data_IF_678736476391
#
_entry.id   IF_678736476391
#
_cell.length_a   1.000
_cell.length_b   1.000
_cell.length_c   1.000
_cell.angle_alpha   90.00
_cell.angle_beta   90.00
_cell.angle_gamma   90.00
#
_symmetry.space_group_name_H-M   'P 1'
#
loop_
_entity.id
_entity.type
_entity.pdbx_description
1 polymer ?
#
# COMPACT_ATOMS: atom_id res chain seq x y z
N UNK A 1 -9.68 -39.06 -3.09
CA UNK A 1 -10.76 -39.72 -4.37
C UNK A 1 -9.86 -38.93 -5.55
N UNK A 2 -9.07 -39.72 -6.32
CA UNK A 2 -8.14 -39.07 -7.27
C UNK A 2 -8.69 -39.76 -8.57
N UNK A 3 -9.69 -38.70 -9.24
CA UNK A 3 -10.16 -38.69 -10.88
C UNK A 3 -9.17 -38.85 -11.65
N UNK A 4 -9.63 -40.20 -12.47
CA UNK A 4 -8.64 -41.09 -13.30
C UNK A 4 -9.16 -39.80 -14.77
N UNK A 5 -8.56 -38.90 -15.10
CA UNK A 5 -9.39 -37.98 -16.15
C UNK A 5 -8.72 -38.77 -17.81
N UNK A 6 -9.60 -39.23 -18.35
CA UNK A 6 -9.26 -40.21 -19.78
C UNK A 6 -9.90 -39.08 -20.63
N UNK A 7 -8.72 -38.00 -21.47
CA UNK A 7 -9.02 -36.73 -23.08
C UNK A 7 -7.55 -37.27 -23.74
N UNK A 8 -8.23 -36.85 -24.77
CA UNK A 8 -8.00 -37.68 -26.02
C UNK A 8 -6.22 -37.34 -26.34
N UNK A 9 -5.25 -38.26 -27.49
CA UNK A 9 -3.91 -38.29 -27.57
C UNK A 9 -3.57 -37.18 -28.27
N UNK A 10 -3.07 -36.05 -28.29
CA UNK A 10 -2.42 -35.20 -29.37
C UNK A 10 -0.54 -35.16 -29.08
N UNK A 11 -0.37 -34.64 -30.00
CA UNK A 11 0.96 -34.33 -30.34
C UNK A 11 2.12 -34.98 -28.97
N UNK A 12 3.56 -35.64 -29.51
CA UNK A 12 4.48 -36.02 -28.90
C UNK A 12 5.44 -35.41 -28.94
N UNK A 13 5.25 -34.33 -27.79
CA UNK A 13 6.14 -33.53 -27.47
C UNK A 13 6.53 -34.42 -25.94
N UNK A 14 7.49 -34.96 -25.70
CA UNK A 14 8.00 -35.25 -24.36
C UNK A 14 8.12 -34.70 -23.18
N UNK A 15 7.09 -33.34 -22.69
CA UNK A 15 7.25 -32.86 -21.74
C UNK A 15 6.29 -33.50 -20.48
N UNK A 16 6.42 -34.11 -19.56
CA UNK A 16 6.08 -34.70 -18.54
C UNK A 16 5.62 -33.29 -18.17
N UNK A 17 4.39 -32.94 -17.92
CA UNK A 17 4.25 -31.72 -17.32
C UNK A 17 3.75 -32.19 -15.82
N UNK A 18 4.28 -31.67 -14.82
CA UNK A 18 4.29 -32.04 -13.31
C UNK A 18 2.64 -30.85 -13.00
N UNK A 19 1.91 -30.93 -12.19
CA UNK A 19 1.00 -30.50 -12.18
C UNK A 19 1.67 -29.49 -10.44
N UNK A 20 1.60 -28.42 -10.95
CA UNK A 20 1.91 -27.11 -9.95
C UNK A 20 0.91 -26.61 -8.84
N UNK A 21 1.03 -26.73 -7.46
CA UNK A 21 -0.05 -25.47 -6.96
C UNK A 21 0.55 -24.21 -6.59
N UNK A 22 0.03 -22.99 -6.92
CA UNK A 22 0.55 -21.77 -6.43
C UNK A 22 -0.13 -21.74 -5.17
N UNK A 23 0.82 -21.20 -3.77
CA UNK A 23 0.61 -20.96 -3.42
C UNK A 23 1.25 -19.23 -2.62
N UNK A 24 0.23 -18.48 -2.06
CA UNK A 24 0.64 -16.73 -1.90
C UNK A 24 0.15 -17.00 -0.19
N UNK A 25 1.12 -16.17 0.55
CA UNK A 25 1.27 -15.95 1.49
C UNK A 25 1.42 -14.64 1.90
N UNK A 26 1.22 -14.06 3.12
CA UNK A 26 1.49 -12.52 3.22
C UNK A 26 1.87 -13.00 4.87
N UNK A 27 3.56 -13.00 5.13
CA UNK A 27 3.88 -12.67 6.15
C UNK A 27 4.89 -11.41 6.37
N UNK A 28 5.10 -10.99 7.80
CA UNK A 28 6.10 -9.98 8.79
C UNK A 28 7.29 -10.54 7.99
N UNK A 29 8.13 -9.14 7.19
CA UNK A 29 9.45 -9.28 6.99
C UNK A 29 10.54 -9.79 8.47
N UNK A 30 10.22 -9.92 9.56
CA UNK A 30 10.83 -10.37 10.47
C UNK A 30 10.94 -11.96 10.32
N UNK A 31 9.41 -12.64 10.25
CA UNK A 31 9.76 -13.98 9.57
C UNK A 31 9.84 -14.41 7.77
N UNK A 32 9.78 -13.85 7.14
CA UNK A 32 10.31 -13.79 5.77
C UNK A 32 11.23 -15.40 5.89
N UNK A 33 12.17 -15.05 6.08
CA UNK A 33 13.49 -15.71 6.17
C UNK A 33 13.22 -16.88 6.68
N UNK A 34 12.54 -17.23 8.04
CA UNK A 34 12.27 -18.41 8.52
C UNK A 34 11.24 -19.27 7.57
N UNK A 35 10.26 -18.36 6.89
CA UNK A 35 8.82 -19.37 6.28
C UNK A 35 9.51 -19.61 5.15
N UNK A 36 10.47 -18.75 4.41
CA UNK A 36 10.58 -19.70 3.11
C UNK A 36 11.90 -20.93 3.59
N UNK A 37 12.50 -20.83 4.22
CA UNK A 37 13.08 -21.54 5.14
C UNK A 37 12.77 -23.15 5.01
N UNK A 38 11.22 -22.90 6.10
CA UNK A 38 10.72 -23.86 6.21
C UNK A 38 9.45 -24.71 4.84
N UNK A 39 9.47 -23.77 4.38
CA UNK A 39 8.62 -23.86 2.64
C UNK A 39 9.62 -24.80 1.64
N UNK A 40 10.97 -24.69 1.97
CA UNK A 40 12.17 -24.97 1.15
C UNK A 40 11.94 -26.69 1.66
N UNK A 41 12.07 -26.65 2.86
CA UNK A 41 12.77 -28.11 3.62
C UNK A 41 11.04 -28.91 3.31
N UNK A 42 10.07 -28.50 3.48
CA UNK A 42 8.68 -29.40 3.76
C UNK A 42 7.84 -29.27 2.14
N UNK A 43 8.07 -28.49 1.03
CA UNK A 43 7.75 -28.68 0.17
C UNK A 43 8.04 -30.11 -0.65
N UNK A 44 8.88 -30.92 -0.06
CA UNK A 44 8.80 -31.84 -0.93
C UNK A 44 9.15 -32.15 -2.35
N UNK A 45 9.60 -30.64 -3.17
CA UNK A 45 10.05 -30.81 -4.35
C UNK A 45 11.33 -30.29 -4.24
N UNK A 46 11.72 -31.74 -5.51
CA UNK A 46 13.35 -31.68 -5.51
C UNK A 46 13.92 -30.24 -6.53
N UNK A 47 15.37 -30.28 -6.37
CA UNK A 47 15.28 -29.32 -6.94
C UNK A 47 15.49 -29.07 -8.78
N UNK A 48 15.17 -30.62 -9.15
CA UNK A 48 15.13 -30.85 -10.51
C UNK A 48 13.84 -30.70 -11.00
N UNK A 49 12.89 -30.50 -9.49
CA UNK A 49 10.99 -30.71 -10.30
C UNK A 49 10.60 -29.47 -10.33
N UNK A 50 11.50 -27.88 -10.49
CA UNK A 50 11.03 -27.16 -11.07
C UNK A 50 10.35 -25.76 -9.77
N UNK A 51 10.28 -25.90 -8.58
CA UNK A 51 9.98 -25.19 -7.42
C UNK A 51 10.23 -24.06 -7.35
N UNK A 52 10.14 -22.66 -7.73
CA UNK A 52 10.17 -21.20 -7.49
C UNK A 52 9.89 -20.73 -6.05
N UNK A 53 10.33 -20.10 -5.28
CA UNK A 53 10.18 -19.16 -4.21
C UNK A 53 10.08 -17.57 -4.66
N UNK A 54 8.77 -16.95 -4.83
CA UNK A 54 8.71 -15.32 -5.23
C UNK A 54 9.06 -14.82 -4.21
N UNK A 55 9.59 -13.88 -3.52
CA UNK A 55 8.92 -12.59 -2.36
C UNK A 55 9.29 -11.35 -3.30
N UNK A 56 7.98 -10.74 -2.66
CA UNK A 56 7.67 -9.56 -3.26
C UNK A 56 7.09 -8.61 -2.09
N UNK A 57 7.81 -7.30 -1.76
CA UNK A 57 7.81 -6.49 -0.79
C UNK A 57 6.01 -5.72 -1.21
N UNK A 58 5.25 -6.07 0.10
CA UNK A 58 3.64 -5.48 0.07
C UNK A 58 3.90 -4.22 1.29
N UNK A 59 3.20 -3.13 0.71
CA UNK A 59 3.29 -1.77 1.45
C UNK A 59 1.67 -1.74 2.12
N UNK A 60 0.99 -1.94 2.01
CA UNK A 60 -0.44 -1.97 2.92
C UNK A 60 -1.14 -3.75 2.18
N UNK A 61 -2.38 -3.72 3.55
CA UNK A 61 -2.53 -4.77 3.55
C UNK A 61 -3.97 -4.26 4.07
N UNK A 62 -5.39 -4.53 3.02
CA UNK A 62 -6.37 -3.63 3.65
C UNK A 62 -7.95 -5.08 3.87
N UNK A 63 -8.41 -5.19 5.22
CA UNK A 63 -9.21 -6.15 5.45
C UNK A 63 -10.60 -5.24 4.68
N UNK A 64 -11.25 -6.63 3.58
CA UNK A 64 -12.36 -5.68 3.36
C UNK A 64 -13.77 -5.89 4.17
N UNK A 65 -13.87 -6.16 5.03
CA UNK A 65 -14.68 -6.81 6.14
C UNK A 65 -14.75 -5.47 7.04
N UNK A 66 -13.75 -5.15 7.31
CA UNK A 66 -13.37 -3.94 8.37
C UNK A 66 -13.02 -2.69 7.56
N UNK A 67 -13.10 -2.89 6.45
CA UNK A 67 -12.21 -1.63 5.59
C UNK A 67 -10.52 -0.66 6.43
N UNK A 68 -10.13 -1.54 6.89
CA UNK A 68 -8.94 -1.48 8.02
C UNK A 68 -7.67 -1.50 6.56
N UNK A 69 -6.94 -0.71 6.83
CA UNK A 69 -5.42 -0.84 6.58
C UNK A 69 -4.82 -0.74 7.28
N UNK A 70 -3.54 -2.31 7.63
CA UNK A 70 -2.61 -2.34 8.33
C UNK A 70 -1.33 -1.98 7.55
N UNK A 71 -0.72 -0.80 7.91
CA UNK A 71 0.52 -0.96 7.03
C UNK A 71 1.96 -1.19 7.82
N UNK A 72 2.35 -1.85 7.26
CA UNK A 72 4.15 -2.18 8.39
C UNK A 72 5.15 -0.60 8.44
N UNK A 73 4.27 0.03 8.71
CA UNK A 73 5.13 1.24 9.33
C UNK A 73 6.08 1.19 10.80
N UNK A 74 6.93 1.32 10.94
CA UNK A 74 7.22 0.79 12.52
C UNK A 74 6.44 1.06 13.27
N UNK A 75 6.39 0.54 14.74
CA UNK A 75 5.42 0.67 15.67
C UNK A 75 5.12 2.04 16.36
N UNK A 76 5.13 3.27 15.75
CA UNK A 76 4.31 4.59 16.62
C UNK A 76 3.16 4.55 17.67
N UNK A 77 2.60 3.28 17.49
CA UNK A 77 1.23 2.49 17.94
C UNK A 77 1.55 3.08 19.86
N UNK A 78 2.15 3.38 20.16
CA UNK A 78 2.28 3.22 21.75
C UNK A 78 1.52 4.47 22.55
N UNK A 79 1.32 5.85 22.16
CA UNK A 79 1.05 7.41 22.41
C UNK A 79 0.00 7.38 22.38
N UNK A 80 -1.26 7.67 21.68
CA UNK A 80 -2.46 7.93 21.17
C UNK A 80 -3.64 7.20 21.76
N UNK A 81 -4.54 8.12 21.82
CA UNK A 81 -5.89 7.19 22.37
C UNK A 81 -6.62 6.90 21.64
N UNK A 82 -7.34 5.78 21.22
CA UNK A 82 -8.60 5.54 20.13
C UNK A 82 -9.41 6.43 20.05
N UNK A 83 -9.10 7.38 19.22
CA UNK A 83 -10.10 8.85 18.08
C UNK A 83 -11.23 7.95 16.98
N UNK A 84 -12.52 8.19 17.61
CA UNK A 84 -13.41 8.04 16.86
C UNK A 84 -13.14 7.74 15.37
N UNK A 85 -13.78 6.39 14.50
CA UNK A 85 -13.60 5.93 13.23
C UNK A 85 -13.52 6.93 12.13
N UNK A 86 -12.05 7.84 12.04
CA UNK A 86 -12.51 8.60 10.83
C UNK A 86 -12.70 8.04 9.96
N UNK A 87 -13.55 8.80 9.15
CA UNK A 87 -13.99 8.70 7.18
C UNK A 87 -12.58 8.73 6.24
N UNK A 88 -11.43 9.43 6.62
CA UNK A 88 -10.15 9.64 5.77
C UNK A 88 -9.90 8.24 5.52
N UNK A 89 -9.63 8.57 4.12
CA UNK A 89 -8.61 7.62 3.68
C UNK A 89 -7.27 7.51 4.08
N UNK A 90 -6.53 6.23 4.14
CA UNK A 90 -5.20 5.91 4.93
C UNK A 90 -4.41 7.17 4.66
N UNK A 91 -3.96 7.72 3.38
CA UNK A 91 -3.08 9.03 2.96
C UNK A 91 -3.52 10.06 3.91
N UNK A 92 -4.62 10.51 3.80
CA UNK A 92 -5.35 11.63 4.57
C UNK A 92 -4.68 11.24 5.82
N UNK A 93 -5.49 10.44 6.85
CA UNK A 93 -4.80 9.92 7.79
C UNK A 93 -3.48 10.26 8.16
N UNK A 94 -2.25 9.69 7.19
CA UNK A 94 -0.91 9.93 7.38
C UNK A 94 -0.45 11.27 7.43
N UNK A 95 -1.08 11.89 6.20
CA UNK A 95 -0.85 13.64 6.33
C UNK A 95 -1.62 14.69 7.40
N UNK A 96 -2.31 13.86 7.92
CA UNK A 96 -2.87 14.73 9.02
C UNK A 96 -2.10 14.46 10.16
N UNK A 97 -1.50 13.07 10.56
CA UNK A 97 -0.34 12.21 11.74
C UNK A 97 0.49 13.45 11.26
N UNK A 98 1.39 13.36 10.38
CA UNK A 98 2.58 14.04 9.95
C UNK A 98 2.18 16.02 10.40
N UNK A 99 1.18 16.49 9.86
CA UNK A 99 1.16 17.58 9.93
C UNK A 99 0.98 17.98 11.94
N UNK A 100 0.16 17.00 12.51
CA UNK A 100 -0.32 17.19 14.20
C UNK A 100 1.77 17.22 14.52
N UNK A 101 2.60 16.38 14.10
CA UNK A 101 3.69 15.86 14.84
C UNK A 101 4.03 17.11 14.41
N UNK A 102 4.24 17.89 13.31
CA UNK A 102 4.92 19.43 12.95
C UNK A 102 4.35 20.00 13.95
N UNK A 103 2.88 20.44 13.94
CA UNK A 103 2.17 21.47 14.93
C UNK A 103 3.17 21.36 16.40
N UNK A 104 3.11 19.89 16.88
CA UNK A 104 3.42 19.67 18.32
C UNK A 104 4.66 20.55 18.38
N UNK A 105 5.78 19.94 17.33
CA UNK A 105 6.95 20.12 17.63
C UNK A 105 7.43 21.60 17.33
N UNK A 106 6.65 22.28 16.86
CA UNK A 106 6.66 23.84 15.84
C UNK A 106 6.05 24.83 16.91
N UNK A 107 4.98 24.60 17.74
CA UNK A 107 4.26 25.62 18.35
C UNK A 107 4.40 27.03 18.67
N UNK A 108 5.48 26.65 19.37
CA UNK A 108 6.11 28.54 19.82
C UNK A 108 6.62 28.86 18.97
N UNK A 109 7.13 28.36 17.59
CA UNK A 109 7.50 29.26 16.96
C UNK A 109 6.21 29.83 15.86
N UNK A 110 5.30 28.75 15.41
CA UNK A 110 4.36 28.87 14.94
C UNK A 110 3.35 30.32 15.47
N UNK A 111 3.36 30.03 17.02
CA UNK A 111 2.76 31.04 17.53
C UNK A 111 3.27 32.62 17.46
N UNK A 112 4.75 32.10 17.55
CA UNK A 112 5.52 33.83 17.25
C UNK A 112 5.42 34.40 15.92
N UNK A 113 5.43 33.97 15.16
CA UNK A 113 6.05 34.05 13.47
C UNK A 113 4.62 34.64 12.42
N UNK A 114 3.61 33.01 12.93
CA UNK A 114 2.56 32.86 12.11
C UNK A 114 1.34 33.12 12.51
N UNK A 115 1.25 33.96 13.79
CA UNK A 115 -0.05 33.98 14.55
C UNK A 115 -1.16 32.50 14.61
N UNK A 116 -0.26 31.55 14.18
CA UNK A 116 -1.29 30.49 14.35
C UNK A 116 -1.49 29.99 16.03
N UNK A 117 -2.60 29.86 16.45
CA UNK A 117 -2.79 28.95 17.94
C UNK A 117 -3.60 28.01 18.31
N UNK A 118 -3.97 27.61 16.95
CA UNK A 118 -3.95 26.13 16.94
C UNK A 118 -3.73 25.25 15.85
N UNK A 119 -4.01 23.91 16.56
CA UNK A 119 -4.54 22.80 14.92
C UNK A 119 -4.88 23.21 14.08
N UNK A 120 -5.94 23.72 14.22
CA UNK A 120 -6.63 24.20 13.13
C UNK A 120 -6.63 25.02 12.05
N UNK A 121 -6.04 25.99 12.80
CA UNK A 121 -5.08 27.44 12.22
C UNK A 121 -3.77 27.15 11.13
N UNK A 122 -2.86 26.01 11.75
CA UNK A 122 -2.02 25.41 11.01
C UNK A 122 -2.78 24.99 9.69
N UNK A 123 -3.91 24.13 9.91
CA UNK A 123 -4.26 23.26 8.61
C UNK A 123 -4.69 24.12 8.06
N UNK A 124 -5.45 25.16 8.22
CA UNK A 124 -6.25 26.29 7.91
C UNK A 124 -5.14 27.28 6.64
N UNK A 125 -4.36 27.64 7.54
CA UNK A 125 -3.22 27.91 6.85
C UNK A 125 -1.97 27.51 5.29
N UNK A 126 -2.16 26.78 5.83
CA UNK A 126 -1.22 25.16 4.48
C UNK A 126 -2.43 25.04 3.69
N UNK A 127 -3.84 25.25 3.43
CA UNK A 127 -5.11 24.86 2.82
C UNK A 127 -5.25 25.99 1.80
N UNK A 128 -4.88 27.90 2.86
CA UNK A 128 -5.15 28.94 1.96
C UNK A 128 -3.70 29.28 1.62
N UNK A 129 -2.69 28.68 1.73
CA UNK A 129 -1.48 29.10 0.78
C UNK A 129 -1.40 28.25 -0.15
N UNK A 130 -1.67 27.31 -0.15
CA UNK A 130 -1.78 25.92 -1.36
C UNK A 130 -2.86 25.95 -2.49
N UNK A 131 -4.09 27.03 -2.08
CA UNK A 131 -5.56 27.09 -2.66
C UNK A 131 -4.62 27.56 -4.04
N UNK A 132 -4.35 29.21 -4.54
CA UNK A 132 -4.06 29.47 -5.42
C UNK A 132 -3.14 28.43 -6.31
N UNK A 133 -2.40 27.80 -5.91
CA UNK A 133 -1.17 26.86 -6.87
C UNK A 133 -2.66 25.87 -7.41
N UNK A 134 -3.82 25.35 -6.53
CA UNK A 134 -4.41 24.08 -7.37
C UNK A 134 -5.09 25.03 -7.87
N UNK A 135 -5.81 26.23 -7.96
CA UNK A 135 -6.95 26.72 -8.91
C UNK A 135 -6.29 27.19 -10.21
N UNK A 136 -4.64 27.39 -10.33
CA UNK A 136 -3.26 28.03 -11.22
C UNK A 136 -3.71 26.22 -11.95
N UNK A 137 -3.50 24.94 -11.82
CA UNK A 137 -3.34 24.02 -12.05
C UNK A 137 -5.07 23.43 -12.47
N UNK A 138 -5.68 23.92 -11.89
CA UNK A 138 -6.97 23.67 -12.32
C UNK A 138 -7.87 24.38 -13.60
N UNK A 139 -7.27 25.72 -13.49
CA UNK A 139 -7.39 26.33 -15.26
C UNK A 139 -7.59 24.97 -16.09
N UNK A 140 -8.06 25.25 -16.57
CA UNK A 140 -8.11 24.27 -17.82
C UNK A 140 -6.86 25.04 -19.21
N UNK A 141 -5.75 24.11 -18.93
CA UNK A 141 -4.83 24.63 -19.93
C UNK A 141 -5.68 24.37 -21.25
N UNK A 142 -6.24 25.60 -22.15
CA UNK A 142 -6.54 25.50 -23.54
C UNK A 142 -5.67 25.44 -24.63
N UNK A 143 -5.37 24.06 -24.45
CA UNK A 143 -4.58 23.29 -25.45
C UNK A 143 -5.03 23.79 -27.04
N UNK A 144 -4.18 24.69 -27.45
CA UNK A 144 -4.44 25.51 -28.86
C UNK A 144 -4.71 24.76 -29.69
N UNK A 145 -5.00 23.24 -29.82
CA UNK A 145 -5.79 22.69 -30.89
C UNK A 145 -7.13 21.98 -31.11
N UNK A 146 -7.82 23.18 -31.43
CA UNK A 146 -8.85 23.78 -31.72
C UNK A 146 -8.89 24.42 -33.47
N UNK A 147 -7.74 23.66 -33.74
CA UNK A 147 -7.97 24.61 -35.37
C UNK A 147 -8.11 23.04 -36.43
N UNK A 148 -8.91 23.13 -37.07
CA UNK A 148 -9.55 22.43 -38.28
C UNK A 148 -9.43 20.57 -38.24
N UNK A 149 -10.50 20.25 -38.04
CA UNK A 149 -11.38 19.37 -39.35
C UNK A 149 -12.74 19.21 -39.12
N UNK A 150 -12.91 20.24 -40.02
CA UNK A 150 -14.19 19.88 -40.81
C UNK A 150 -14.42 20.78 -42.43
#
# INVERSE_FOLDING_TARGET
IFDKQTGPKMGNAGLKSVPLVKIELVVPDTDAKKVIEMISKSSGIKSKDGGKIFVSEMTEIVDMNTLEGEKELESMSSLMPATKRSRLVPLQKYTLLRIDQFYEQNKEFLQANYKIKSFSDLVNFCILEHLPTLEEKLKPQTTVYDLNKL
#
